data_IF_482248786549
#
_entry.id   IF_482248786549
#
_cell.length_a   1.000
_cell.length_b   1.000
_cell.length_c   1.000
_cell.angle_alpha   90.00
_cell.angle_beta   90.00
_cell.angle_gamma   90.00
#
_symmetry.space_group_name_H-M   'P 1'
#
loop_
_entity.id
_entity.type
_entity.pdbx_description
1 polymer ?
#
# COMPACT_ATOMS: atom_id res chain seq x y z
N UNK A 1 -78.19 -50.35 25.94
CA UNK A 1 -77.79 -49.49 25.22
C UNK A 1 -76.72 -48.73 25.71
N UNK A 2 -76.04 -48.22 24.73
CA UNK A 2 -75.53 -47.19 23.47
C UNK A 2 -76.57 -46.05 24.15
N UNK A 3 -75.49 -44.49 23.58
CA UNK A 3 -74.62 -44.56 23.32
C UNK A 3 -74.10 -42.57 23.40
N UNK A 4 -73.20 -42.01 23.41
CA UNK A 4 -72.32 -40.69 22.86
C UNK A 4 -73.17 -39.41 23.63
N UNK A 5 -73.56 -38.51 24.16
CA UNK A 5 -71.65 -37.43 23.17
C UNK A 5 -71.22 -36.79 23.71
N UNK A 6 -69.96 -36.10 24.51
CA UNK A 6 -69.07 -35.50 23.62
C UNK A 6 -69.78 -33.20 23.54
N UNK A 7 -68.77 -33.12 23.78
CA UNK A 7 -68.38 -31.37 23.84
C UNK A 7 -68.42 -30.44 25.31
N UNK A 8 -67.63 -29.62 25.81
CA UNK A 8 -66.95 -28.63 24.51
C UNK A 8 -65.54 -28.43 25.90
N UNK A 9 -64.88 -27.37 25.08
CA UNK A 9 -63.53 -26.72 25.94
C UNK A 9 -62.94 -25.31 26.25
N UNK A 10 -62.71 -25.56 27.43
CA UNK A 10 -62.02 -24.13 27.73
C UNK A 10 -60.15 -24.23 28.19
N UNK A 11 -59.34 -24.07 27.01
CA UNK A 11 -58.09 -24.27 27.34
C UNK A 11 -57.34 -22.59 27.68
N UNK A 12 -57.13 -21.99 28.50
CA UNK A 12 -56.09 -20.95 28.39
C UNK A 12 -54.64 -20.93 27.92
N UNK A 13 -54.35 -20.38 27.21
CA UNK A 13 -52.80 -20.71 26.63
C UNK A 13 -52.04 -19.36 27.46
N UNK A 14 -50.75 -19.65 27.92
CA UNK A 14 -50.31 -18.61 27.96
C UNK A 14 -49.43 -18.06 27.10
N UNK A 15 -48.77 -16.68 27.06
CA UNK A 15 -48.56 -16.10 25.47
C UNK A 15 -46.88 -16.52 26.13
N UNK A 16 -45.89 -17.51 26.09
CA UNK A 16 -44.07 -17.40 25.91
C UNK A 16 -43.61 -16.48 24.76
N UNK A 17 -42.76 -15.63 25.48
CA UNK A 17 -41.78 -14.46 24.69
C UNK A 17 -41.26 -15.61 23.23
N UNK A 18 -41.11 -15.60 22.13
CA UNK A 18 -40.08 -15.93 21.25
C UNK A 18 -38.87 -15.22 21.03
N UNK A 19 -38.28 -15.37 21.74
CA UNK A 19 -36.79 -14.54 21.35
C UNK A 19 -35.96 -15.59 20.38
N UNK A 20 -36.04 -14.18 19.65
CA UNK A 20 -35.22 -15.10 18.18
C UNK A 20 -33.91 -15.71 18.65
N UNK A 21 -33.15 -16.81 18.64
CA UNK A 21 -32.02 -17.03 18.64
C UNK A 21 -31.02 -16.47 17.32
N UNK A 22 -30.46 -15.55 17.75
CA UNK A 22 -29.26 -15.11 16.69
C UNK A 22 -28.43 -16.13 16.40
N UNK A 23 -28.46 -16.81 15.30
CA UNK A 23 -27.43 -17.74 14.74
C UNK A 23 -25.80 -17.16 14.63
N UNK A 24 -24.93 -17.75 15.61
CA UNK A 24 -23.88 -17.16 15.29
C UNK A 24 -22.89 -17.27 14.39
N UNK A 25 -22.66 -16.92 13.10
CA UNK A 25 -21.61 -17.01 12.49
C UNK A 25 -20.36 -17.46 13.24
N UNK A 26 -19.77 -18.37 12.11
CA UNK A 26 -18.28 -18.95 12.56
C UNK A 26 -17.52 -18.17 12.42
N UNK A 27 -16.64 -18.13 13.54
CA UNK A 27 -16.08 -16.87 13.46
C UNK A 27 -14.36 -17.57 12.92
N UNK A 28 -14.00 -16.84 11.21
CA UNK A 28 -12.66 -17.35 10.77
C UNK A 28 -11.77 -16.72 12.06
N UNK A 29 -11.04 -18.04 12.52
CA UNK A 29 -9.89 -17.55 13.69
C UNK A 29 -8.83 -16.60 12.96
N UNK A 30 -8.96 -15.55 12.48
CA UNK A 30 -7.97 -14.54 11.94
C UNK A 30 -6.67 -14.77 13.00
N UNK A 31 -5.48 -15.52 12.23
CA UNK A 31 -4.64 -15.64 12.62
C UNK A 31 -3.63 -14.22 12.91
N UNK A 32 -3.77 -13.34 13.70
CA UNK A 32 -3.16 -11.99 13.92
C UNK A 32 -2.06 -12.39 14.35
N UNK A 33 -0.99 -12.37 13.66
CA UNK A 33 0.63 -12.43 13.70
C UNK A 33 0.89 -10.83 13.96
N UNK A 34 1.17 -11.25 15.59
CA UNK A 34 1.99 -9.68 16.20
C UNK A 34 3.32 -9.43 15.18
N UNK A 35 3.12 -8.15 14.90
CA UNK A 35 3.78 -7.28 14.14
C UNK A 35 3.74 -6.73 13.00
N UNK A 36 2.48 -7.18 12.39
CA UNK A 36 2.38 -6.10 11.58
C UNK A 36 1.36 -4.89 11.41
N UNK A 37 2.21 -4.09 11.99
CA UNK A 37 1.97 -2.40 12.15
C UNK A 37 1.63 -1.84 10.26
N UNK A 38 0.45 -2.17 9.64
CA UNK A 38 0.69 -1.26 8.44
C UNK A 38 0.39 0.10 8.58
N UNK A 39 1.21 1.09 8.36
CA UNK A 39 1.39 2.65 8.71
C UNK A 39 0.17 2.99 7.76
N UNK A 40 -1.01 2.35 7.94
CA UNK A 40 -2.20 2.75 6.84
C UNK A 40 -2.63 3.33 7.62
N UNK A 41 -2.81 5.18 7.29
CA UNK A 41 -3.72 6.28 7.15
C UNK A 41 -2.41 7.70 7.19
N UNK A 42 -1.51 7.33 6.54
CA UNK A 42 -0.98 8.50 6.20
C UNK A 42 -1.10 8.95 4.62
N UNK A 43 -1.23 10.15 4.03
CA UNK A 43 -1.46 10.36 3.35
C UNK A 43 -0.02 10.64 2.04
N UNK A 44 -0.34 10.66 0.56
CA UNK A 44 0.85 10.30 -0.13
C UNK A 44 1.62 11.92 0.04
N UNK A 45 2.71 11.80 0.51
CA UNK A 45 3.54 12.71 1.06
C UNK A 45 5.10 13.08 0.10
N UNK A 46 5.05 13.31 -1.13
CA UNK A 46 5.87 12.72 -2.07
C UNK A 46 6.74 14.05 -1.67
N UNK A 47 8.08 13.90 -1.71
CA UNK A 47 9.35 14.18 -1.85
C UNK A 47 10.21 14.17 -2.54
N UNK A 48 11.13 15.02 -3.27
CA UNK A 48 11.87 15.04 -3.98
C UNK A 48 13.73 14.85 -3.35
N UNK A 49 13.43 13.56 -3.59
CA UNK A 49 15.07 13.67 -2.60
C UNK A 49 16.07 13.65 -3.45
N UNK A 50 16.19 13.34 -4.64
CA UNK A 50 17.78 13.60 -5.27
C UNK A 50 17.33 13.73 -6.62
N UNK A 51 18.18 14.81 -7.51
CA UNK A 51 17.75 15.45 -8.86
C UNK A 51 18.84 15.06 -9.90
N UNK A 52 18.94 15.07 -11.17
CA UNK A 52 20.17 14.68 -12.01
C UNK A 52 20.32 16.01 -12.84
N UNK A 53 20.90 16.15 -13.86
CA UNK A 53 20.19 17.27 -14.97
C UNK A 53 19.02 16.96 -15.99
N UNK A 54 18.78 16.05 -15.61
CA UNK A 54 17.68 15.06 -16.71
C UNK A 54 16.23 15.13 -16.31
N UNK A 55 16.15 14.62 -14.58
CA UNK A 55 15.35 13.80 -14.26
C UNK A 55 15.18 14.17 -12.27
N UNK A 56 14.21 14.54 -12.11
CA UNK A 56 13.69 14.45 -10.44
C UNK A 56 13.78 12.70 -9.94
N UNK A 57 14.01 12.77 -8.52
CA UNK A 57 13.68 11.38 -8.14
C UNK A 57 12.87 11.65 -6.90
N UNK A 58 11.66 11.23 -6.63
CA UNK A 58 10.85 11.39 -5.77
C UNK A 58 10.66 10.21 -4.92
N UNK A 59 9.82 10.20 -3.73
CA UNK A 59 9.81 9.10 -2.74
C UNK A 59 8.85 9.82 -1.95
N UNK A 60 7.78 9.06 -1.65
CA UNK A 60 6.58 8.58 -0.68
C UNK A 60 7.17 8.07 0.16
N UNK A 61 7.29 8.18 1.44
CA UNK A 61 7.83 7.64 2.76
C UNK A 61 6.30 7.09 3.48
N UNK A 62 5.04 7.61 2.92
CA UNK A 62 4.12 6.87 3.83
C UNK A 62 3.85 5.40 2.80
N UNK A 63 4.19 5.35 1.81
CA UNK A 63 4.46 3.60 1.02
C UNK A 63 5.70 2.99 2.06
N UNK A 64 6.25 2.99 2.83
CA UNK A 64 6.99 2.11 3.17
C UNK A 64 6.47 1.11 4.50
N UNK A 65 7.13 -0.27 4.08
CA UNK A 65 6.51 -1.33 4.66
C UNK A 65 7.63 -2.14 4.95
N UNK A 66 7.27 -2.60 6.08
CA UNK A 66 8.33 -3.54 6.76
C UNK A 66 7.73 -5.50 6.95
N UNK A 67 8.41 -6.35 6.31
CA UNK A 67 7.93 -7.32 6.49
C UNK A 67 9.04 -8.59 6.53
N UNK A 68 9.46 -9.44 7.59
CA UNK A 68 10.44 -10.24 7.57
C UNK A 68 11.93 -10.08 7.46
N UNK A 69 12.06 -8.44 8.05
CA UNK A 69 13.36 -7.83 7.80
C UNK A 69 13.76 -7.32 6.07
N UNK A 70 12.59 -7.15 5.91
CA UNK A 70 12.74 -6.58 4.23
C UNK A 70 12.12 -5.33 4.23
N UNK A 71 12.70 -3.96 4.08
CA UNK A 71 12.01 -2.96 4.10
C UNK A 71 11.59 -2.32 2.87
N UNK A 72 10.10 -2.29 1.94
CA UNK A 72 10.32 -1.66 0.89
C UNK A 72 9.52 -0.07 1.10
N UNK A 73 9.93 0.39 -0.33
CA UNK A 73 9.78 1.46 -0.37
C UNK A 73 9.28 1.76 -1.52
N UNK A 74 8.56 2.76 -2.41
CA UNK A 74 8.41 3.31 -3.68
C UNK A 74 8.55 4.28 -3.61
N UNK A 75 9.39 4.37 -4.87
CA UNK A 75 10.12 5.85 -5.46
C UNK A 75 9.55 6.30 -7.00
N UNK A 76 9.44 7.71 -7.72
CA UNK A 76 9.13 7.77 -8.37
C UNK A 76 10.17 8.49 -9.11
N UNK A 77 10.64 8.09 -10.47
CA UNK A 77 11.56 8.63 -11.57
C UNK A 77 11.02 9.59 -12.28
N UNK A 78 10.87 11.16 -12.75
CA UNK A 78 10.36 11.74 -13.35
C UNK A 78 11.67 12.35 -14.37
N UNK A 79 11.50 12.43 -15.40
CA UNK A 79 11.80 13.55 -16.83
C UNK A 79 11.50 15.22 -16.23
N UNK A 80 12.18 15.90 -16.51
CA UNK A 80 12.13 17.21 -16.44
C UNK A 80 11.00 17.68 -18.09
N UNK A 81 11.86 17.04 -19.21
CA UNK A 81 11.18 17.61 -20.49
C UNK A 81 10.39 15.81 -20.55
N UNK A 82 9.34 15.51 -21.13
CA UNK A 82 8.68 14.71 -21.67
C UNK A 82 8.61 14.37 -23.18
N UNK A 83 8.84 13.98 -23.83
CA UNK A 83 8.35 13.86 -25.47
C UNK A 83 7.08 12.97 -25.42
N UNK A 84 6.48 13.48 -26.37
CA UNK A 84 5.16 12.89 -27.16
C UNK A 84 5.51 11.57 -27.38
N UNK A 85 4.50 10.70 -26.35
CA UNK A 85 4.25 9.40 -26.31
C UNK A 85 5.31 8.67 -25.11
N UNK A 86 6.42 9.41 -24.92
CA UNK A 86 7.08 8.96 -23.40
C UNK A 86 6.18 8.77 -22.19
N UNK A 87 6.37 7.66 -20.98
CA UNK A 87 6.25 7.98 -19.94
C UNK A 87 6.32 8.96 -18.88
N UNK A 88 5.60 9.96 -18.52
CA UNK A 88 5.85 11.36 -17.89
C UNK A 88 6.48 10.71 -16.50
N UNK A 89 6.43 9.75 -16.09
CA UNK A 89 6.78 9.25 -14.85
C UNK A 89 7.34 7.63 -14.39
N UNK A 90 7.61 6.70 -13.43
CA UNK A 90 7.92 5.52 -13.59
C UNK A 90 7.65 5.59 -11.84
N UNK A 91 7.37 4.57 -11.78
CA UNK A 91 6.90 4.21 -10.58
C UNK A 91 7.97 2.98 -10.43
N UNK A 92 8.90 2.74 -8.99
CA UNK A 92 9.96 1.89 -8.75
C UNK A 92 9.24 1.68 -7.30
N UNK A 93 9.74 0.24 -7.42
CA UNK A 93 9.10 -0.63 -5.76
C UNK A 93 10.91 -0.71 -5.33
N UNK A 94 11.41 -0.50 -4.64
CA UNK A 94 13.16 -1.28 -3.77
C UNK A 94 12.75 -1.92 -2.70
N UNK A 95 12.90 -3.25 -2.60
CA UNK A 95 13.33 -4.02 -1.28
C UNK A 95 14.92 -3.34 -0.58
N UNK A 96 14.48 -3.32 0.54
CA UNK A 96 16.09 -3.40 1.65
C UNK A 96 16.28 -4.08 2.73
N UNK A 97 17.40 -4.82 2.57
CA UNK A 97 17.72 -5.63 3.70
C UNK A 97 19.28 -4.72 4.68
N UNK A 98 18.42 -3.90 5.23
CA UNK A 98 19.13 -2.64 6.05
C UNK A 98 20.17 -3.20 6.50
N UNK A 99 19.96 -4.59 7.44
CA UNK A 99 21.08 -4.86 8.44
C UNK A 99 22.13 -5.77 7.67
N UNK A 100 21.64 -6.23 6.05
CA UNK A 100 22.71 -6.84 5.43
C UNK A 100 23.64 -5.74 4.24
N UNK A 101 22.98 -4.55 3.89
CA UNK A 101 23.52 -3.90 3.73
C UNK A 101 22.90 -4.08 1.63
N UNK A 102 21.94 -5.35 1.68
CA UNK A 102 21.55 -5.05 -0.02
C UNK A 102 20.39 -4.12 0.12
N UNK A 103 20.07 -4.29 -1.20
CA UNK A 103 18.71 -4.11 -2.32
C UNK A 103 18.68 -4.55 -3.63
N UNK A 104 17.25 -4.54 -3.93
CA UNK A 104 16.93 -4.71 -5.32
C UNK A 104 15.52 -4.03 -5.43
N UNK A 105 14.97 -4.20 -6.62
CA UNK A 105 14.18 -4.13 -7.09
C UNK A 105 13.12 -4.71 -7.49
N UNK A 106 11.68 -4.26 -7.47
CA UNK A 106 11.33 -5.22 -7.38
C UNK A 106 9.38 -5.30 -8.17
N UNK A 107 9.75 -3.98 -8.76
CA UNK A 107 8.26 -3.95 -9.33
C UNK A 107 8.59 -2.45 -10.16
N UNK A 108 8.25 -2.37 -11.41
CA UNK A 108 8.55 -0.94 -12.00
C UNK A 108 7.00 -0.99 -12.81
N UNK A 109 6.79 0.69 -13.25
CA UNK A 109 5.43 0.74 -13.50
C UNK A 109 5.66 2.02 -14.16
N UNK A 110 5.00 2.45 -15.59
CA UNK A 110 5.56 3.23 -16.28
C UNK A 110 3.60 3.94 -16.41
N UNK A 111 3.70 5.58 -16.56
CA UNK A 111 2.52 6.44 -16.36
C UNK A 111 2.88 7.52 -17.67
N UNK A 112 1.92 7.84 -18.09
CA UNK A 112 1.02 9.02 -18.65
C UNK A 112 0.98 10.62 -17.95
N UNK A 113 0.99 10.80 -18.74
CA UNK A 113 0.51 12.77 -17.80
C UNK A 113 -0.93 12.54 -17.66
N UNK A 114 -1.58 12.06 -17.86
CA UNK A 114 -2.80 12.20 -17.23
C UNK A 114 -2.63 10.99 -15.73
N UNK A 115 -1.83 9.97 -15.42
CA UNK A 115 -1.80 9.34 -14.68
C UNK A 115 -2.65 8.15 -14.73
N UNK A 116 -3.09 7.93 -16.16
CA UNK A 116 -3.27 6.24 -16.73
C UNK A 116 -1.72 5.60 -16.94
N UNK A 117 -1.98 4.06 -16.62
CA UNK A 117 -0.70 3.57 -16.97
C UNK A 117 -0.24 3.43 -18.40
N UNK A 118 0.69 3.33 -18.88
CA UNK A 118 1.69 3.30 -20.38
C UNK A 118 1.36 1.92 -20.27
N UNK A 119 1.85 1.41 -19.66
CA UNK A 119 2.20 -0.07 -20.01
C UNK A 119 2.06 -1.01 -18.68
N UNK A 120 1.56 -2.22 -18.63
CA UNK A 120 1.10 -3.26 -17.54
C UNK A 120 2.47 -3.27 -16.50
N UNK A 121 2.45 -2.80 -15.65
CA UNK A 121 3.24 -3.11 -14.47
C UNK A 121 3.99 -4.56 -14.46
N UNK A 122 5.46 -4.07 -14.29
CA UNK A 122 6.36 -5.25 -14.46
C UNK A 122 7.13 -5.82 -13.03
N UNK A 123 6.79 -7.20 -12.83
CA UNK A 123 7.36 -7.73 -11.88
C UNK A 123 8.76 -8.33 -11.82
N UNK A 124 9.50 -7.65 -11.32
CA UNK A 124 11.03 -7.97 -11.59
C UNK A 124 11.22 -9.31 -10.43
N UNK A 125 12.03 -10.39 -10.36
CA UNK A 125 12.93 -11.48 -9.98
C UNK A 125 14.33 -11.00 -9.61
N UNK A 126 14.72 -9.61 -9.00
CA UNK A 126 16.25 -9.20 -9.03
C UNK A 126 16.43 -9.75 -7.76
N UNK A 127 17.71 -10.26 -7.93
CA UNK A 127 18.52 -11.17 -6.76
C UNK A 127 18.73 -9.84 -5.84
N UNK A 128 19.43 -9.55 -4.78
CA UNK A 128 19.87 -8.72 -3.60
C UNK A 128 21.03 -8.51 -3.72
N UNK A 129 21.58 -7.04 -4.26
CA UNK A 129 22.67 -6.78 -4.70
C UNK A 129 23.20 -5.61 -3.85
N UNK A 130 24.63 -5.40 -3.09
CA UNK A 130 24.90 -4.31 -2.30
C UNK A 130 24.66 -2.78 -2.85
N UNK A 131 24.29 -2.08 -1.40
CA UNK A 131 24.21 -0.83 -1.73
C UNK A 131 25.23 -0.02 -1.97
N UNK A 132 25.01 0.73 -3.53
CA UNK A 132 25.97 1.63 -4.04
C UNK A 132 25.78 3.23 -2.56
N UNK A 133 27.21 3.50 -2.05
CA UNK A 133 26.69 4.63 -0.68
C UNK A 133 26.61 5.63 -1.28
N UNK A 134 27.21 6.36 -2.74
CA UNK A 134 26.90 7.58 -3.35
C UNK A 134 25.88 7.25 -4.78
N UNK A 135 25.73 6.23 -5.20
CA UNK A 135 24.20 6.05 -5.94
C UNK A 135 22.63 6.19 -5.32
N UNK A 136 21.67 5.71 -6.15
CA UNK A 136 20.90 6.10 -5.83
C UNK A 136 19.89 5.05 -4.66
N UNK A 137 20.47 3.55 -4.58
CA UNK A 137 20.69 2.67 -3.65
C UNK A 137 20.91 3.33 -2.54
N UNK A 138 21.67 4.45 -2.24
CA UNK A 138 22.80 4.73 -0.95
C UNK A 138 21.77 5.77 -0.18
N UNK A 139 21.09 6.82 -1.44
CA UNK A 139 20.56 7.58 -0.62
C UNK A 139 18.87 6.92 -0.27
N UNK A 140 18.55 6.11 -1.45
CA UNK A 140 17.24 5.23 -0.96
C UNK A 140 17.51 4.68 0.70
N UNK A 141 18.51 3.97 0.80
CA UNK A 141 18.83 3.48 2.28
C UNK A 141 18.67 4.58 3.36
N UNK A 142 18.82 5.64 3.44
CA UNK A 142 19.12 6.46 4.30
C UNK A 142 17.56 6.99 4.75
N UNK A 143 16.95 6.90 3.47
CA UNK A 143 15.72 7.26 3.55
C UNK A 143 14.73 5.93 4.32
N UNK A 144 14.60 4.67 3.86
CA UNK A 144 14.13 3.32 4.31
C UNK A 144 14.87 3.08 5.69
N UNK A 145 15.95 2.61 6.11
CA UNK A 145 17.24 2.13 6.36
C UNK A 145 17.00 3.26 7.90
N UNK A 146 17.40 4.33 7.26
CA UNK A 146 17.99 5.23 8.87
C UNK A 146 17.44 6.61 8.47
N UNK A 147 15.50 6.21 8.33
CA UNK A 147 15.03 6.93 8.73
C UNK A 147 14.93 9.06 8.32
N UNK A 148 15.91 9.20 7.63
CA UNK A 148 16.19 10.26 6.75
C UNK A 148 14.91 10.66 6.24
N UNK A 149 14.44 11.98 6.32
CA UNK A 149 13.64 12.79 5.11
C UNK A 149 13.99 13.85 4.32
N UNK A 150 13.34 14.07 3.16
CA UNK A 150 14.06 14.92 2.73
C UNK A 150 13.27 16.09 3.01
N UNK A 151 13.72 17.98 2.85
CA UNK A 151 13.06 19.12 2.54
C UNK A 151 11.72 19.36 2.30
N UNK A 152 10.96 19.97 2.68
CA UNK A 152 9.98 20.58 1.83
C UNK A 152 10.25 21.08 0.53
N UNK A 153 9.61 21.39 -0.19
CA UNK A 153 8.06 21.07 -0.64
C UNK A 153 7.76 19.64 -0.34
N UNK A 154 6.42 19.59 -0.08
CA UNK A 154 6.22 17.78 -0.31
C UNK A 154 5.10 17.91 -1.10
N UNK A 155 4.38 16.90 -2.16
CA UNK A 155 3.32 17.56 -3.09
C UNK A 155 2.34 16.15 -2.49
N UNK A 156 0.87 16.24 -2.72
CA UNK A 156 0.00 15.21 -2.31
C UNK A 156 -0.32 14.55 -3.66
N UNK A 157 0.63 14.13 -4.26
CA UNK A 157 0.57 13.47 -5.64
C UNK A 157 1.65 13.68 -6.65
N UNK A 158 2.27 12.91 -7.57
CA UNK A 158 3.03 13.06 -8.39
C UNK A 158 2.47 13.81 -9.37
N UNK A 159 0.92 14.03 -9.59
CA UNK A 159 0.71 14.92 -10.41
C UNK A 159 0.47 16.60 -10.16
N UNK A 160 0.69 16.72 -8.43
CA UNK A 160 0.48 17.77 -7.97
C UNK A 160 2.39 18.26 -8.30
N UNK A 161 2.98 17.63 -7.96
CA UNK A 161 4.23 18.29 -8.37
C UNK A 161 4.54 17.92 -9.48
N UNK A 162 3.92 17.85 -11.08
CA UNK A 162 3.72 18.17 -12.37
C UNK A 162 3.48 19.51 -12.46
N UNK A 163 1.86 19.68 -11.61
CA UNK A 163 1.64 21.11 -11.78
C UNK A 163 2.21 21.83 -11.35
N UNK A 164 3.06 21.34 -10.25
CA UNK A 164 3.92 22.49 -9.67
C UNK A 164 5.21 22.84 -10.76
N UNK A 165 5.26 22.50 -12.07
CA UNK A 165 6.19 22.70 -13.27
C UNK A 165 7.38 22.23 -12.49
N UNK A 166 7.55 20.18 -12.12
CA UNK A 166 8.66 19.68 -11.74
C UNK A 166 9.27 20.12 -11.16
N UNK A 167 9.33 21.32 -10.18
CA UNK A 167 10.68 21.57 -9.44
C UNK A 167 10.91 21.07 -7.87
#
# INVERSE_FOLDING_TARGET
>A
MMRIAVLIALGWAVAGSTEARQAVPPQEETLTLPGAQARSGQSPEWQVFTRTSQRAYLVDPSTLRETGGVTSIQIARAPFAVEDGDPAWTLETFEFRCSAGEYRTTQIAEFNADGSAATPPETLDEAFEAIAPNGLSGYLKAIACDGQRARPPYYPSLAAWIAAGRK
#
